data_IF_017227926492
#
_entry.id   IF_017227926492
#
_cell.length_a   1.000
_cell.length_b   1.000
_cell.length_c   1.000
_cell.angle_alpha   90.00
_cell.angle_beta   90.00
_cell.angle_gamma   90.00
#
_symmetry.space_group_name_H-M   'P 1'
#
loop_
_entity.id
_entity.type
_entity.pdbx_description
1 polymer ?
#
# COMPACT_ATOMS: atom_id res chain seq x y z
N UNK A 1 27.20 10.59 -22.99
CA UNK A 1 26.33 9.60 -22.23
C UNK A 1 25.14 9.82 -22.28
N UNK A 2 24.00 9.72 -23.04
CA UNK A 2 22.60 10.08 -23.36
C UNK A 2 21.82 9.54 -22.47
N UNK A 3 21.68 10.18 -21.40
CA UNK A 3 20.38 10.29 -20.27
C UNK A 3 19.04 9.60 -20.77
N UNK A 4 18.77 8.41 -21.22
CA UNK A 4 17.81 8.00 -21.65
C UNK A 4 16.28 9.18 -21.27
N UNK A 5 15.63 10.14 -21.35
CA UNK A 5 14.46 10.62 -20.98
C UNK A 5 13.52 9.89 -21.43
N UNK A 6 13.48 8.64 -20.16
CA UNK A 6 12.16 7.77 -20.08
C UNK A 6 11.14 8.72 -20.12
N UNK A 7 10.42 8.36 -20.56
CA UNK A 7 8.68 9.31 -20.50
C UNK A 7 8.07 9.35 -19.35
N UNK A 8 7.75 10.25 -18.96
CA UNK A 8 6.74 10.02 -17.50
C UNK A 8 5.98 9.27 -17.94
N UNK A 9 4.82 9.28 -18.59
CA UNK A 9 3.89 8.02 -19.40
C UNK A 9 4.70 6.76 -19.01
N UNK A 10 5.75 6.22 -19.84
CA UNK A 10 6.50 5.23 -19.98
C UNK A 10 6.74 4.65 -18.05
N UNK A 11 7.50 5.81 -17.59
CA UNK A 11 7.25 5.55 -15.83
C UNK A 11 5.84 4.92 -15.13
N UNK A 12 5.17 5.24 -15.65
CA UNK A 12 4.04 5.50 -15.24
C UNK A 12 3.10 4.30 -15.16
N UNK A 13 3.39 3.55 -16.50
CA UNK A 13 2.59 2.14 -17.30
C UNK A 13 3.40 1.28 -16.65
N UNK A 14 5.18 1.86 -16.33
CA UNK A 14 5.96 0.30 -15.89
C UNK A 14 5.49 0.17 -14.12
N UNK A 15 5.33 1.10 -13.68
CA UNK A 15 5.14 1.22 -12.25
C UNK A 15 3.65 0.98 -11.90
N UNK A 16 2.70 0.87 -12.80
CA UNK A 16 1.50 0.48 -12.58
C UNK A 16 1.48 -0.60 -13.04
N UNK A 17 1.91 -1.22 -14.38
CA UNK A 17 2.02 -2.86 -13.98
C UNK A 17 2.88 -3.64 -13.13
N UNK A 18 4.34 -3.22 -12.37
CA UNK A 18 4.53 -3.62 -11.38
C UNK A 18 3.68 -3.30 -10.06
N UNK A 19 2.75 -2.59 -9.99
CA UNK A 19 1.79 -2.89 -8.54
C UNK A 19 0.82 -3.78 -8.79
N UNK A 20 0.19 -4.11 -10.54
CA UNK A 20 -0.91 -4.80 -10.35
C UNK A 20 -0.05 -6.06 -10.52
N UNK A 21 0.97 -6.51 -10.78
CA UNK A 21 1.76 -7.91 -10.71
C UNK A 21 2.06 -8.26 -9.13
N UNK A 22 2.51 -7.23 -8.13
CA UNK A 22 2.62 -7.09 -6.81
C UNK A 22 1.29 -7.29 -6.24
N UNK A 23 0.22 -6.86 -6.82
CA UNK A 23 -1.39 -7.30 -6.11
C UNK A 23 -1.67 -8.64 -6.39
N UNK A 24 -1.46 -9.12 -7.49
CA UNK A 24 -1.76 -10.67 -8.23
C UNK A 24 -0.96 -11.57 -6.92
N UNK A 25 0.52 -11.44 -7.19
CA UNK A 25 1.43 -11.94 -6.00
C UNK A 25 1.11 -12.18 -5.15
N UNK A 26 0.46 -10.99 -3.92
CA UNK A 26 -0.21 -10.73 -2.46
C UNK A 26 -1.38 -11.64 -2.40
N UNK A 27 -2.12 -11.30 -3.11
CA UNK A 27 -3.60 -12.31 -3.88
C UNK A 27 -3.11 -13.86 -3.50
N UNK A 28 -2.32 -14.21 -4.24
CA UNK A 28 -1.77 -15.58 -4.52
C UNK A 28 -1.15 -16.27 -3.34
N UNK A 29 -0.25 -15.37 -2.54
CA UNK A 29 0.55 -16.03 -1.65
C UNK A 29 -0.37 -15.64 -0.32
N UNK A 30 -1.16 -14.73 -0.06
CA UNK A 30 -2.08 -14.69 0.78
C UNK A 30 -3.30 -15.65 1.06
N UNK A 31 -3.69 -16.63 -0.47
CA UNK A 31 -4.25 -17.35 -0.06
C UNK A 31 -4.29 -18.88 -0.82
N UNK A 32 -4.01 -19.10 -1.87
CA UNK A 32 -3.53 -20.45 -2.47
C UNK A 32 -2.29 -20.93 -2.50
N UNK A 33 -1.30 -20.30 -2.33
CA UNK A 33 0.31 -20.81 -2.38
C UNK A 33 0.81 -20.08 -0.87
N UNK A 34 0.22 -20.34 -0.02
CA UNK A 34 0.58 -19.47 1.71
C UNK A 34 1.45 -20.73 2.12
N UNK A 35 2.86 -20.00 1.76
CA UNK A 35 3.99 -21.26 2.52
C UNK A 35 3.97 -21.83 4.47
N UNK A 36 3.25 -23.17 4.17
CA UNK A 36 2.96 -23.54 5.84
C UNK A 36 4.45 -23.72 6.15
N UNK A 37 5.57 -23.40 5.75
CA UNK A 37 6.95 -23.57 6.73
C UNK A 37 7.08 -23.04 8.07
N UNK A 38 6.61 -23.24 9.26
CA UNK A 38 6.25 -22.67 10.32
C UNK A 38 7.71 -22.31 11.14
N UNK A 39 8.10 -21.36 11.17
CA UNK A 39 9.50 -20.53 11.95
C UNK A 39 9.47 -20.58 13.47
N UNK A 40 9.36 -19.70 14.50
CA UNK A 40 9.09 -19.62 15.84
C UNK A 40 7.66 -18.63 16.17
N UNK A 41 7.37 -18.63 17.21
CA UNK A 41 6.26 -18.03 17.54
C UNK A 41 4.87 -18.27 17.32
N UNK A 42 4.65 -18.96 16.17
CA UNK A 42 3.75 -19.08 15.22
C UNK A 42 3.41 -18.32 14.10
N UNK A 43 4.88 -18.00 13.86
CA UNK A 43 4.76 -16.94 12.57
C UNK A 43 5.60 -18.13 11.50
N UNK A 44 4.89 -18.07 9.97
CA UNK A 44 5.05 -19.35 9.08
C UNK A 44 6.08 -18.34 8.00
N UNK A 45 6.34 -18.68 7.17
CA UNK A 45 7.39 -18.40 5.89
C UNK A 45 6.43 -17.54 4.89
N UNK A 46 5.54 -18.43 5.05
CA UNK A 46 4.55 -17.60 3.82
C UNK A 46 3.74 -15.64 4.66
N UNK A 47 4.10 -15.80 6.10
CA UNK A 47 3.75 -14.39 6.55
C UNK A 47 4.63 -12.77 6.26
N UNK A 48 5.89 -13.48 6.40
CA UNK A 48 7.33 -13.17 5.84
C UNK A 48 6.97 -12.78 4.78
N UNK A 49 6.77 -13.41 3.93
CA UNK A 49 6.76 -13.17 2.11
C UNK A 49 5.71 -12.16 1.48
N UNK A 50 4.26 -12.74 2.46
CA UNK A 50 3.50 -11.25 2.24
C UNK A 50 3.95 -9.83 3.13
N UNK A 51 4.19 -10.33 4.08
CA UNK A 51 4.68 -9.23 4.61
C UNK A 51 5.72 -8.54 3.85
N UNK A 52 6.49 -9.06 3.11
CA UNK A 52 7.24 -8.66 2.27
C UNK A 52 7.18 -7.80 0.86
N UNK A 53 6.09 -8.40 0.28
CA UNK A 53 5.32 -8.06 -0.91
C UNK A 53 4.17 -6.75 -0.49
N UNK A 54 3.78 -6.73 0.61
CA UNK A 54 3.18 -5.65 1.20
C UNK A 54 4.31 -4.54 1.19
N UNK A 55 5.28 -4.68 1.35
CA UNK A 55 6.40 -3.26 2.11
C UNK A 55 6.65 -3.19 0.34
N UNK A 56 6.92 -3.79 -0.37
CA UNK A 56 7.32 -3.77 -1.96
C UNK A 56 5.71 -2.94 -2.43
N UNK A 57 4.74 -3.38 -1.95
CA UNK A 57 3.70 -2.80 -2.77
C UNK A 57 3.51 -1.10 -2.57
N UNK A 58 4.03 -1.03 -0.99
CA UNK A 58 3.68 0.16 -0.19
C UNK A 58 4.70 1.56 -1.13
N UNK A 59 6.32 0.62 -1.14
CA UNK A 59 7.41 1.23 -2.12
C UNK A 59 7.24 1.56 -3.37
N UNK A 60 6.30 0.72 -4.07
CA UNK A 60 6.23 0.91 -5.66
C UNK A 60 5.23 2.20 -5.46
N UNK A 61 4.10 2.22 -4.84
CA UNK A 61 3.17 2.77 -4.68
C UNK A 61 3.59 4.69 -4.29
N UNK A 62 4.44 4.47 -3.61
CA UNK A 62 4.83 6.16 -3.54
C UNK A 62 5.70 6.72 -4.48
N UNK A 63 6.35 5.71 -5.24
CA UNK A 63 7.36 6.10 -6.17
C UNK A 63 6.42 6.35 -7.45
N UNK A 64 5.16 6.04 -7.92
CA UNK A 64 4.36 6.34 -8.63
C UNK A 64 3.29 7.51 -8.59
N UNK A 65 3.26 8.14 -7.30
CA UNK A 65 2.83 8.99 -7.06
C UNK A 65 3.35 10.40 -8.30
N UNK A 66 4.72 10.57 -8.44
CA UNK A 66 4.63 11.50 -9.08
C UNK A 66 4.34 11.78 -10.48
N UNK A 67 5.16 10.19 -11.71
CA UNK A 67 4.77 10.47 -13.22
C UNK A 67 3.14 9.68 -12.62
N UNK A 68 2.60 9.04 -12.29
CA UNK A 68 0.90 9.72 -12.56
C UNK A 68 0.34 11.07 -12.22
N UNK A 69 1.02 11.75 -11.19
CA UNK A 69 0.12 12.98 -11.30
C UNK A 69 0.59 13.74 -12.54
N UNK A 70 1.60 13.75 -12.98
CA UNK A 70 2.42 14.85 -14.47
C UNK A 70 1.61 14.01 -15.22
N UNK A 71 1.14 12.88 -15.65
CA UNK A 71 0.38 12.10 -17.04
C UNK A 71 -1.04 12.52 -16.81
N UNK A 72 -1.34 12.63 -15.64
CA UNK A 72 -2.80 13.07 -15.38
C UNK A 72 -3.33 14.41 -15.20
N UNK A 73 -2.38 14.92 -15.04
CA UNK A 73 -2.15 16.67 -14.97
C UNK A 73 -2.00 17.19 -16.28
N UNK A 74 -1.49 16.67 -17.14
CA UNK A 74 -1.57 16.77 -18.58
C UNK A 74 -2.52 16.14 -19.74
N UNK A 75 -3.43 15.10 -18.87
CA UNK A 75 -3.73 15.46 -19.87
C UNK A 75 -5.19 15.38 -19.70
N UNK A 76 -5.39 16.13 -18.41
CA UNK A 76 -6.95 16.87 -17.66
C UNK A 76 -6.38 18.40 -18.09
N UNK A 77 -5.33 18.82 -18.47
CA UNK A 77 -5.08 20.16 -18.47
C UNK A 77 -5.16 21.00 -16.88
N UNK A 78 -5.15 20.16 -15.47
CA UNK A 78 -5.56 20.44 -14.37
C UNK A 78 -4.39 20.62 -13.80
N UNK A 79 -4.23 21.72 -12.78
CA UNK A 79 -2.92 22.16 -11.86
C UNK A 79 -2.56 20.87 -10.93
N UNK A 80 -1.39 20.48 -11.63
CA UNK A 80 -0.29 19.76 -10.82
C UNK A 80 -0.24 19.38 -10.00
N UNK A 81 -0.54 20.66 -8.80
CA UNK A 81 -0.34 20.38 -7.04
C UNK A 81 -1.52 19.69 -7.12
N UNK A 82 -2.93 20.14 -7.53
CA UNK A 82 -4.41 19.60 -6.92
C UNK A 82 -4.37 17.96 -7.35
N UNK A 83 -3.95 17.61 -8.16
CA UNK A 83 -3.75 16.04 -9.08
C UNK A 83 -2.73 15.63 -8.41
N UNK A 84 -1.61 16.29 -8.00
CA UNK A 84 -0.84 15.02 -6.88
C UNK A 84 -1.28 14.95 -6.00
N UNK A 85 -1.52 15.92 -4.94
CA UNK A 85 -2.68 15.45 -3.61
C UNK A 85 -3.65 14.37 -4.04
N UNK A 86 -4.66 14.61 -5.00
CA UNK A 86 -5.76 13.62 -5.21
C UNK A 86 -5.11 12.06 -5.62
N UNK A 87 -3.52 12.02 -6.29
CA UNK A 87 -3.31 10.67 -6.63
C UNK A 87 -2.57 10.49 -5.63
N UNK A 88 -1.88 11.00 -4.66
CA UNK A 88 -0.99 10.84 -3.19
C UNK A 88 -1.75 10.15 -2.08
N UNK A 89 -3.25 10.67 -2.24
CA UNK A 89 -4.28 10.66 -1.15
C UNK A 89 -4.82 8.84 -1.28
N UNK A 90 -5.17 8.75 -3.03
CA UNK A 90 -5.41 7.72 -3.09
C UNK A 90 -4.96 6.42 -3.26
N UNK A 91 -3.35 6.71 -3.79
CA UNK A 91 -2.74 5.67 -3.28
C UNK A 91 -1.86 5.28 -1.83
N UNK A 92 -1.97 6.23 -0.86
CA UNK A 92 -2.51 5.79 0.33
C UNK A 92 -3.37 5.26 0.88
N UNK A 93 -4.38 5.76 0.46
CA UNK A 93 -5.84 4.76 0.91
C UNK A 93 -5.61 3.42 0.33
N UNK A 94 -5.58 3.41 -1.13
CA UNK A 94 -5.21 2.08 -1.41
C UNK A 94 -3.71 1.01 -0.92
N UNK A 95 -2.64 1.93 -0.29
CA UNK A 95 -1.65 1.33 0.49
C UNK A 95 -2.30 0.87 2.38
N UNK A 96 -3.32 1.66 2.48
CA UNK A 96 -3.72 1.47 3.55
C UNK A 96 -4.66 0.18 3.67
N UNK A 97 -5.39 -0.12 2.87
CA UNK A 97 -6.95 -0.67 2.39
C UNK A 97 -5.36 -2.61 2.29
N UNK A 98 -4.51 -2.26 1.28
CA UNK A 98 -3.99 -3.46 1.27
C UNK A 98 -3.29 -4.17 2.37
N UNK A 99 -2.21 -2.95 3.05
CA UNK A 99 -2.08 -3.52 4.39
C UNK A 99 -2.62 -4.09 5.47
N UNK A 100 -4.19 -3.69 5.60
CA UNK A 100 -5.13 -4.08 6.48
C UNK A 100 -5.85 -5.54 5.97
N UNK A 101 -5.85 -5.80 4.74
CA UNK A 101 -6.57 -7.20 4.58
C UNK A 101 -4.93 -8.18 4.53
N UNK A 102 -4.28 -7.73 4.24
CA UNK A 102 -2.86 -8.83 3.78
C UNK A 102 -1.79 -8.85 5.14
N UNK A 103 -2.00 -8.02 6.19
CA UNK A 103 -1.11 -8.07 7.24
C UNK A 103 -2.16 -8.48 8.43
N UNK A 104 -3.49 -8.92 8.14
CA UNK A 104 -3.66 -8.81 9.73
C UNK A 104 -3.20 -10.15 10.70
N UNK A 105 -2.65 -11.45 10.21
CA UNK A 105 -2.45 -12.19 10.85
C UNK A 105 -1.36 -12.23 12.25
N UNK A 106 -0.28 -11.43 11.66
CA UNK A 106 0.94 -11.18 11.96
C UNK A 106 0.78 -9.93 13.37
N UNK A 107 0.26 -9.04 12.97
CA UNK A 107 -0.18 -8.28 14.28
C UNK A 107 -0.96 -8.96 15.30
N UNK A 108 -2.37 -9.50 15.13
CA UNK A 108 -2.94 -9.91 15.40
C UNK A 108 -2.03 -11.48 16.21
N UNK A 109 -1.21 -12.21 16.05
CA UNK A 109 -0.29 -13.40 16.91
C UNK A 109 0.81 -12.78 17.84
N UNK A 110 1.00 -11.26 17.40
CA UNK A 110 1.83 -10.65 18.43
C UNK A 110 1.12 -9.85 19.62
N UNK A 111 -0.43 -8.97 19.40
CA UNK A 111 -1.33 -8.64 20.06
C UNK A 111 -1.82 -9.56 20.89
N UNK A 112 -2.06 -10.99 20.53
CA UNK A 112 -3.10 -11.36 21.35
C UNK A 112 -2.75 -12.12 22.38
N UNK A 113 -1.10 -12.69 22.72
CA UNK A 113 -0.90 -12.73 23.93
C UNK A 113 -0.19 -11.63 25.30
N UNK A 114 -0.72 -10.25 24.76
CA UNK A 114 -0.71 -9.06 25.12
C UNK A 114 -2.17 -9.00 26.07
N UNK A 115 -3.12 -8.90 25.38
CA UNK A 115 -4.15 -8.21 25.50
C UNK A 115 -5.12 -9.00 25.29
N UNK A 116 -5.30 -10.25 24.98
CA UNK A 116 -6.59 -11.08 24.00
C UNK A 116 -6.94 -11.04 23.11
N UNK A 117 -7.36 -12.40 22.49
CA UNK A 117 -7.59 -12.21 21.14
C UNK A 117 -9.09 -10.58 20.40
N UNK A 118 -9.54 -10.42 21.21
CA UNK A 118 -11.10 -9.92 21.08
C UNK A 118 -10.08 -8.31 20.89
N UNK A 119 -9.91 -7.90 22.10
CA UNK A 119 -8.87 -6.89 22.20
C UNK A 119 -7.90 -6.19 20.98
N UNK A 120 -6.93 -7.44 20.82
CA UNK A 120 -6.23 -7.38 19.92
C UNK A 120 -6.88 -7.05 18.02
N UNK A 121 -8.06 -8.00 17.89
CA UNK A 121 -9.15 -7.72 16.98
C UNK A 121 -9.11 -5.71 16.82
N UNK A 122 -10.09 -5.55 18.23
CA UNK A 122 -10.20 -4.30 18.14
C UNK A 122 -9.23 -3.30 17.80
N UNK A 123 -7.60 -3.50 18.45
CA UNK A 123 -6.89 -2.35 18.27
C UNK A 123 -6.26 -2.38 16.69
N UNK A 124 -6.11 -3.62 16.22
CA UNK A 124 -5.70 -3.90 14.90
C UNK A 124 -6.65 -2.97 13.85
N UNK A 125 -8.05 -3.03 14.02
CA UNK A 125 -9.15 -2.65 13.34
C UNK A 125 -8.95 -0.58 13.99
N UNK A 126 -9.34 -0.56 15.01
CA UNK A 126 -8.78 0.75 15.42
C UNK A 126 -7.79 1.78 15.11
N UNK A 127 -6.41 1.22 14.64
CA UNK A 127 -4.99 1.56 14.33
C UNK A 127 -5.46 1.96 12.46
N UNK A 128 -5.90 1.17 11.80
CA UNK A 128 -6.00 0.94 10.47
C UNK A 128 -6.69 2.11 10.40
N UNK A 129 -8.06 2.12 11.14
CA UNK A 129 -9.43 3.26 11.04
C UNK A 129 -9.17 4.93 11.36
N UNK A 130 -8.04 4.90 12.17
CA UNK A 130 -7.02 6.25 12.69
C UNK A 130 -6.10 6.79 11.40
N UNK A 131 -5.42 5.80 10.95
CA UNK A 131 -4.50 5.58 9.66
C UNK A 131 -5.06 6.07 8.36
N UNK A 132 -6.30 5.54 8.12
CA UNK A 132 -7.64 6.15 7.15
C UNK A 132 -8.36 7.49 7.22
N UNK A 133 -8.41 8.02 8.61
CA UNK A 133 -8.96 9.34 8.61
C UNK A 133 -7.92 10.38 8.76
N UNK A 134 -6.31 9.70 8.93
CA UNK A 134 -5.20 10.74 8.94
C UNK A 134 -5.29 10.86 7.65
N UNK A 135 -5.50 9.60 6.49
CA UNK A 135 -4.95 9.61 5.23
C UNK A 135 -6.75 11.07 4.51
N UNK A 136 -7.38 11.03 4.98
CA UNK A 136 -8.87 11.88 4.45
C UNK A 136 -8.49 12.88 4.86
N UNK A 137 -7.95 13.19 6.37
CA UNK A 137 -8.12 14.48 6.94
C UNK A 137 -7.09 15.41 6.03
N UNK A 138 -6.30 14.67 5.66
CA UNK A 138 -4.47 15.08 5.17
C UNK A 138 -4.87 15.74 3.80
N UNK A 139 -5.76 14.79 3.00
CA UNK A 139 -6.39 15.35 1.77
C UNK A 139 -7.51 16.46 1.54
N UNK A 140 -8.51 16.77 2.69
CA UNK A 140 -9.09 17.23 2.53
C UNK A 140 -8.38 18.87 2.99
N UNK A 141 -7.29 18.79 4.16
CA UNK A 141 -6.66 19.73 4.03
C UNK A 141 -5.59 20.71 2.71
N UNK A 142 -5.21 19.75 1.74
CA UNK A 142 -4.68 19.57 0.73
C UNK A 142 -5.67 20.11 -0.69
N UNK A 143 -6.72 19.96 -0.50
CA UNK A 143 -7.68 21.04 -1.27
C UNK A 143 -8.60 21.97 -0.62
N UNK A 144 -8.17 22.66 0.45
CA UNK A 144 -8.88 23.25 0.89
C UNK A 144 -8.02 24.52 1.20
N UNK A 145 -6.75 24.67 0.51
CA UNK A 145 -5.90 25.31 0.43
C UNK A 145 -5.57 26.13 -1.33
#
# INVERSE_FOLDING_TARGET
MVAERVSSRALAVRGTAALLIIAVLLFLFSTGLFIRIPLAYGVFLGDLVVLTLVMLFILRAEQLIAPLSSVISIALAANANIVGAFVQSFLRMLEIAVAYYSLRRLPLLLLSPLVGSDNAGVLYDAAFLVAACLVIYSFVKAIAR
#
